data_IF_617773301946
#
_entry.id   IF_617773301946
#
_cell.length_a   1.000
_cell.length_b   1.000
_cell.length_c   1.000
_cell.angle_alpha   90.00
_cell.angle_beta   90.00
_cell.angle_gamma   90.00
#
_symmetry.space_group_name_H-M   'P 1'
#
loop_
_entity.id
_entity.type
_entity.pdbx_description
1 polymer ?
#
# COMPACT_ATOMS: atom_id res chain seq x y z
N UNK A 1 -28.82 81.29 -25.70
CA UNK A 1 -29.45 82.39 -24.80
C UNK A 1 -30.56 82.16 -23.78
N UNK A 2 -29.62 82.78 -22.40
CA UNK A 2 -30.61 82.85 -21.20
C UNK A 2 -31.13 81.79 -20.74
N UNK A 3 -30.76 81.41 -19.26
CA UNK A 3 -31.43 80.49 -18.35
C UNK A 3 -33.04 80.79 -18.01
N UNK A 4 -33.69 80.42 -17.62
CA UNK A 4 -34.56 80.30 -16.03
C UNK A 4 -35.45 79.20 -16.22
N UNK A 5 -35.54 78.89 -14.38
CA UNK A 5 -36.18 77.49 -14.41
C UNK A 5 -37.74 77.73 -13.78
N UNK A 6 -38.62 76.06 -13.95
CA UNK A 6 -39.55 75.83 -12.60
C UNK A 6 -39.67 74.22 -12.66
N UNK A 7 -39.64 74.27 -10.70
CA UNK A 7 -39.93 72.76 -10.60
C UNK A 7 -40.71 72.40 -10.75
N UNK A 8 -41.05 70.86 -9.98
CA UNK A 8 -42.02 70.16 -9.53
C UNK A 8 -42.32 68.73 -10.84
N UNK A 9 -42.25 67.17 -10.51
CA UNK A 9 -42.24 66.85 -9.26
C UNK A 9 -41.99 65.07 -9.70
N UNK A 10 -41.22 64.70 -9.21
CA UNK A 10 -40.50 63.58 -9.04
C UNK A 10 -40.94 62.43 -7.92
N UNK A 11 -42.21 61.69 -8.61
CA UNK A 11 -42.70 60.89 -7.78
C UNK A 11 -41.78 59.63 -7.50
N UNK A 12 -40.77 59.45 -6.45
CA UNK A 12 -40.12 58.73 -5.66
C UNK A 12 -41.19 57.75 -5.26
N UNK A 13 -41.13 56.75 -5.97
CA UNK A 13 -41.57 55.46 -5.07
C UNK A 13 -41.15 55.24 -3.51
N UNK A 14 -41.46 55.51 -3.28
CA UNK A 14 -41.20 55.38 -1.46
C UNK A 14 -41.64 53.83 -1.54
N UNK A 15 -40.49 52.80 -1.38
CA UNK A 15 -40.61 51.24 -1.09
C UNK A 15 -39.98 51.54 0.29
N UNK A 16 -41.03 52.27 1.11
CA UNK A 16 -40.82 51.55 2.31
C UNK A 16 -40.59 49.91 2.82
N UNK A 17 -39.54 49.41 2.71
CA UNK A 17 -39.13 48.68 3.54
C UNK A 17 -38.76 49.38 4.96
N UNK A 18 -40.14 49.00 5.85
CA UNK A 18 -39.71 48.52 7.22
C UNK A 18 -38.58 47.77 7.69
N UNK A 19 -37.56 48.37 7.75
CA UNK A 19 -36.21 47.66 8.88
C UNK A 19 -37.38 47.63 10.00
N UNK A 20 -37.77 46.83 10.54
CA UNK A 20 -38.10 46.24 11.31
C UNK A 20 -37.02 46.68 12.29
N UNK A 21 -36.78 47.66 13.51
CA UNK A 21 -35.49 47.96 14.00
C UNK A 21 -36.01 46.81 15.45
N UNK A 22 -35.30 45.50 15.28
CA UNK A 22 -35.35 45.01 16.33
C UNK A 22 -34.70 45.46 17.39
N UNK A 23 -35.66 45.87 18.38
CA UNK A 23 -35.08 46.24 19.65
C UNK A 23 -33.57 45.50 20.51
N UNK A 24 -32.91 46.02 20.72
CA UNK A 24 -31.36 45.56 21.15
C UNK A 24 -30.99 44.63 22.24
N UNK A 25 -31.66 43.25 21.74
CA UNK A 25 -31.30 42.31 22.93
C UNK A 25 -30.19 41.96 22.49
N UNK A 26 -28.47 41.17 23.49
CA UNK A 26 -27.40 41.17 23.03
C UNK A 26 -27.57 39.92 22.99
N UNK A 27 -26.65 39.23 22.48
CA UNK A 27 -26.46 37.25 22.46
C UNK A 27 -25.09 37.51 23.23
N UNK A 28 -24.76 36.54 24.28
CA UNK A 28 -23.70 36.76 25.26
C UNK A 28 -23.57 34.79 24.98
N UNK A 29 -21.82 34.71 24.50
CA UNK A 29 -21.34 33.68 24.56
C UNK A 29 -20.52 32.88 25.31
N UNK A 30 -20.96 31.64 25.93
CA UNK A 30 -20.42 31.14 27.42
C UNK A 30 -19.52 29.92 26.57
N UNK A 31 -18.39 29.83 26.60
CA UNK A 31 -17.65 28.71 25.95
C UNK A 31 -17.73 27.72 27.15
N UNK A 32 -17.60 26.10 26.81
CA UNK A 32 -17.50 25.12 27.75
C UNK A 32 -16.56 24.16 26.68
N UNK A 33 -15.54 23.23 27.62
CA UNK A 33 -15.64 21.96 27.43
C UNK A 33 -15.79 20.77 28.49
N UNK A 34 -15.96 19.91 27.80
CA UNK A 34 -17.10 18.84 28.73
C UNK A 34 -17.64 19.33 30.12
N UNK A 35 -18.19 20.34 29.78
CA UNK A 35 -19.04 21.18 30.42
C UNK A 35 -18.05 22.18 31.58
N UNK A 36 -17.01 22.73 31.35
CA UNK A 36 -16.91 23.36 32.28
C UNK A 36 -16.36 24.95 31.50
N UNK A 37 -16.68 25.91 31.97
CA UNK A 37 -16.24 27.08 30.81
C UNK A 37 -14.55 26.97 30.64
N UNK A 38 -14.66 27.50 29.70
CA UNK A 38 -13.17 27.09 28.84
C UNK A 38 -12.83 28.12 27.41
N UNK A 39 -12.40 28.65 27.86
CA UNK A 39 -12.03 30.34 26.66
C UNK A 39 -11.04 29.81 25.86
N UNK A 40 -10.25 28.82 26.10
CA UNK A 40 -9.31 27.96 24.84
C UNK A 40 -9.96 26.45 24.26
N UNK A 41 -11.47 25.96 24.29
CA UNK A 41 -12.06 25.10 23.73
C UNK A 41 -12.02 25.44 22.21
N UNK A 42 -12.71 26.73 21.48
CA UNK A 42 -12.55 26.96 20.46
C UNK A 42 -12.54 28.46 20.24
N UNK A 43 -13.52 29.10 19.10
CA UNK A 43 -13.72 30.03 18.84
C UNK A 43 -15.44 29.98 18.44
N UNK A 44 -16.22 31.44 18.91
CA UNK A 44 -17.37 31.67 18.33
C UNK A 44 -18.21 32.79 18.28
N UNK A 45 -18.04 33.15 16.80
CA UNK A 45 -18.29 34.30 16.57
C UNK A 45 -19.79 34.40 15.63
N UNK A 46 -20.38 35.41 16.25
CA UNK A 46 -21.96 36.07 16.39
C UNK A 46 -21.93 36.77 15.37
N UNK A 47 -23.18 36.35 14.09
CA UNK A 47 -23.57 37.52 13.58
C UNK A 47 -25.23 37.56 13.68
N UNK A 48 -25.60 39.07 14.05
CA UNK A 48 -27.58 39.10 14.01
C UNK A 48 -27.61 39.77 12.60
N UNK A 49 -28.67 39.04 11.50
CA UNK A 49 -28.94 39.89 10.53
C UNK A 49 -30.30 38.96 10.51
N UNK A 50 -31.50 40.12 10.12
CA UNK A 50 -32.79 40.11 9.40
C UNK A 50 -33.39 39.23 10.56
N UNK A 51 -32.86 39.47 11.85
CA UNK A 51 -33.30 38.72 12.93
C UNK A 51 -32.99 37.22 12.89
N UNK A 52 -31.72 36.62 12.29
CA UNK A 52 -31.37 35.55 12.97
C UNK A 52 -30.05 35.35 13.29
N UNK A 53 -29.19 35.28 14.59
CA UNK A 53 -28.27 34.80 15.02
C UNK A 53 -27.57 33.95 14.54
N UNK A 54 -26.68 33.92 13.31
CA UNK A 54 -25.84 32.61 12.86
C UNK A 54 -24.52 32.81 13.76
N UNK A 55 -24.26 31.84 14.15
CA UNK A 55 -22.98 31.24 14.88
C UNK A 55 -21.67 30.91 14.05
N UNK A 56 -20.44 31.00 13.85
CA UNK A 56 -19.70 30.15 13.68
C UNK A 56 -18.49 30.18 14.13
N UNK A 57 -18.35 28.64 14.47
CA UNK A 57 -17.89 27.94 15.29
C UNK A 57 -16.75 27.73 14.84
N UNK A 58 -15.41 27.55 15.41
CA UNK A 58 -13.77 26.70 15.18
C UNK A 58 -13.52 26.13 16.22
N UNK A 59 -13.75 24.84 16.82
CA UNK A 59 -13.12 23.87 17.57
C UNK A 59 -11.71 24.13 17.68
N UNK A 60 -11.15 24.50 18.91
CA UNK A 60 -9.61 24.18 18.88
C UNK A 60 -9.11 22.57 18.56
N UNK A 61 -7.75 22.39 18.40
CA UNK A 61 -6.94 20.88 18.26
C UNK A 61 -7.52 19.73 18.89
N UNK A 62 -8.05 18.75 18.65
CA UNK A 62 -8.07 17.66 19.50
C UNK A 62 -9.85 18.37 20.00
N UNK A 63 -10.56 19.53 19.73
CA UNK A 63 -11.85 19.22 20.28
C UNK A 63 -13.04 19.47 19.02
N UNK A 64 -14.29 19.00 19.24
CA UNK A 64 -15.18 18.63 18.46
C UNK A 64 -16.61 19.78 18.87
N UNK A 65 -17.18 19.91 17.76
CA UNK A 65 -18.57 19.99 18.74
C UNK A 65 -19.98 19.96 17.94
N UNK A 66 -20.92 19.63 17.71
CA UNK A 66 -21.96 19.49 17.16
C UNK A 66 -23.69 20.24 17.60
N UNK A 67 -24.43 20.29 17.25
CA UNK A 67 -25.57 20.88 16.88
C UNK A 67 -26.80 20.71 18.71
N UNK A 68 -26.65 19.03 19.18
CA UNK A 68 -27.04 18.96 20.44
C UNK A 68 -25.80 19.22 21.67
N UNK A 69 -24.87 20.04 21.50
CA UNK A 69 -24.16 20.73 22.36
C UNK A 69 -23.95 22.27 22.70
N UNK A 70 -25.14 22.73 21.78
CA UNK A 70 -25.34 24.02 21.93
C UNK A 70 -26.67 24.52 22.08
N UNK A 71 -26.58 25.39 23.33
CA UNK A 71 -28.07 25.39 23.42
C UNK A 71 -28.07 27.10 23.78
N UNK A 72 -29.56 27.69 23.45
CA UNK A 72 -29.40 29.22 23.63
C UNK A 72 -30.53 29.39 24.16
N UNK A 73 -30.81 30.32 25.49
CA UNK A 73 -31.84 30.53 26.12
C UNK A 73 -31.75 31.99 26.23
N UNK A 74 -33.65 32.32 26.31
CA UNK A 74 -33.57 33.60 27.07
C UNK A 74 -32.99 33.75 28.13
N UNK A 75 -32.54 34.98 28.48
CA UNK A 75 -32.16 35.47 29.86
C UNK A 75 -33.01 36.57 30.03
N UNK A 76 -33.94 36.10 31.59
CA UNK A 76 -34.55 36.68 32.13
C UNK A 76 -34.27 37.62 33.49
N UNK A 77 -34.09 39.10 33.28
CA UNK A 77 -33.24 39.29 34.29
C UNK A 77 -33.93 39.61 35.49
N UNK A 78 -33.81 39.11 36.91
CA UNK A 78 -34.79 39.27 37.60
C UNK A 78 -34.56 41.06 38.49
N UNK A 79 -35.74 41.57 37.92
CA UNK A 79 -35.68 42.43 38.77
C UNK A 79 -37.35 42.49 39.22
N UNK A 80 -37.41 43.04 41.00
CA UNK A 80 -38.64 42.87 41.59
C UNK A 80 -39.43 44.10 41.13
N UNK A 81 -40.20 43.96 41.18
CA UNK A 81 -41.84 44.81 41.57
C UNK A 81 -42.94 44.01 41.42
N UNK A 82 -44.21 44.22 41.87
CA UNK A 82 -45.37 43.84 42.09
C UNK A 82 -46.22 44.44 40.79
N UNK A 83 -47.43 44.05 40.74
CA UNK A 83 -48.57 43.27 40.47
C UNK A 83 -49.75 43.67 39.55
N UNK A 84 -51.06 42.88 39.55
CA UNK A 84 -51.33 41.89 40.07
C UNK A 84 -51.79 40.68 38.73
N UNK A 85 -51.84 39.35 39.65
CA UNK A 85 -51.82 37.95 38.91
C UNK A 85 -53.33 37.96 38.11
N UNK A 86 -53.27 38.00 36.59
CA UNK A 86 -54.85 37.68 36.44
C UNK A 86 -54.51 35.85 36.33
N UNK A 87 -55.40 35.10 37.47
CA UNK A 87 -55.93 33.69 37.22
C UNK A 87 -56.58 33.66 36.01
N UNK A 88 -55.40 33.01 35.45
CA UNK A 88 -55.14 31.69 34.19
C UNK A 88 -53.57 31.59 33.81
N UNK A 89 -53.55 30.25 34.05
CA UNK A 89 -52.18 29.63 34.11
C UNK A 89 -51.67 29.91 32.63
N UNK A 90 -50.71 31.24 32.22
CA UNK A 90 -49.72 31.04 31.22
C UNK A 90 -48.96 29.54 31.43
N UNK A 91 -48.36 28.75 30.35
CA UNK A 91 -47.93 27.87 30.01
C UNK A 91 -46.81 28.60 30.14
N UNK A 92 -45.57 28.01 31.35
CA UNK A 92 -43.86 28.68 31.60
C UNK A 92 -43.75 28.33 30.57
N UNK A 93 -43.10 29.48 29.93
CA UNK A 93 -42.34 29.77 28.83
C UNK A 93 -41.14 29.25 28.79
N UNK A 94 -41.15 28.09 27.75
CA UNK A 94 -39.88 27.48 27.01
C UNK A 94 -39.21 28.68 26.75
N UNK A 95 -37.78 28.73 27.83
CA UNK A 95 -37.12 29.54 27.24
C UNK A 95 -35.83 29.34 26.05
N UNK A 96 -35.81 28.08 26.09
CA UNK A 96 -34.80 27.39 25.07
C UNK A 96 -35.58 27.75 23.49
N UNK A 97 -34.10 27.82 22.89
CA UNK A 97 -34.19 28.73 21.50
C UNK A 97 -33.80 27.41 20.50
N UNK A 98 -34.43 26.77 19.80
CA UNK A 98 -33.83 26.08 19.17
C UNK A 98 -33.04 26.41 18.12
N UNK A 99 -32.04 25.52 18.17
CA UNK A 99 -30.42 26.19 17.44
C UNK A 99 -30.50 24.89 16.19
N UNK A 100 -30.37 25.33 15.15
CA UNK A 100 -30.00 24.58 13.72
C UNK A 100 -28.59 24.80 13.38
N UNK A 101 -28.11 23.47 12.78
CA UNK A 101 -27.33 23.23 11.77
C UNK A 101 -27.18 23.99 10.78
N UNK A 102 -26.15 24.53 10.10
CA UNK A 102 -26.43 25.14 8.67
C UNK A 102 -25.02 25.00 7.54
N UNK A 103 -25.48 24.35 6.72
CA UNK A 103 -24.79 23.68 5.90
C UNK A 103 -24.02 22.29 5.84
N UNK A 104 -23.70 21.88 4.78
CA UNK A 104 -22.98 20.38 5.18
C UNK A 104 -22.00 20.49 6.00
N UNK A 105 -22.17 19.87 7.49
CA UNK A 105 -21.06 19.27 8.29
C UNK A 105 -20.41 18.30 8.19
N UNK A 106 -19.24 18.45 6.89
CA UNK A 106 -18.27 17.27 6.31
C UNK A 106 -17.28 17.08 7.68
N UNK A 107 -17.18 17.63 8.44
CA UNK A 107 -15.69 17.42 9.23
C UNK A 107 -16.38 18.54 10.59
N UNK A 108 -16.65 17.78 11.94
CA UNK A 108 -17.12 18.31 13.13
C UNK A 108 -16.17 18.78 13.85
N UNK A 109 -14.88 18.98 13.29
CA UNK A 109 -13.47 19.49 13.76
C UNK A 109 -13.12 20.47 13.09
N UNK A 110 -13.56 20.94 12.13
CA UNK A 110 -13.82 22.17 11.31
C UNK A 110 -14.69 23.58 11.55
N UNK A 111 -14.57 24.53 10.46
CA UNK A 111 -15.93 25.32 11.40
C UNK A 111 -17.14 24.92 10.37
N UNK A 112 -17.93 24.68 11.43
CA UNK A 112 -19.37 25.13 11.49
C UNK A 112 -19.96 26.23 11.89
N UNK A 113 -21.55 26.21 10.97
CA UNK A 113 -22.43 27.28 11.58
C UNK A 113 -23.52 26.56 11.56
N UNK A 114 -24.19 27.38 12.86
CA UNK A 114 -25.25 27.12 13.54
C UNK A 114 -26.23 28.26 13.50
N UNK A 115 -27.46 28.52 13.62
CA UNK A 115 -28.15 29.51 13.17
C UNK A 115 -29.42 29.52 13.69
N UNK A 116 -30.00 30.20 14.83
CA UNK A 116 -31.77 30.40 15.63
C UNK A 116 -32.27 31.84 15.05
N UNK A 117 -33.52 32.08 15.77
CA UNK A 117 -34.51 33.01 15.47
C UNK A 117 -34.08 33.72 16.48
N UNK A 118 -33.92 35.48 16.66
CA UNK A 118 -34.29 36.05 17.66
C UNK A 118 -35.03 36.15 18.38
N UNK A 119 -35.16 35.91 19.50
CA UNK A 119 -36.96 36.30 20.00
C UNK A 119 -37.37 37.87 19.38
N UNK A 120 -38.35 38.04 19.28
CA UNK A 120 -39.21 39.51 18.82
C UNK A 120 -39.13 40.60 19.66
N UNK A 121 -39.34 40.45 20.95
CA UNK A 121 -38.43 41.25 21.83
C UNK A 121 -37.61 41.03 22.32
N UNK A 122 -37.12 42.13 22.87
CA UNK A 122 -35.92 42.83 23.27
C UNK A 122 -34.92 41.73 24.53
N UNK A 123 -34.96 40.46 24.12
CA UNK A 123 -34.15 39.55 24.98
C UNK A 123 -33.05 39.59 24.77
N UNK A 124 -32.57 39.31 26.09
CA UNK A 124 -30.60 39.35 25.73
C UNK A 124 -30.50 37.50 25.97
N UNK A 125 -30.01 36.98 24.77
CA UNK A 125 -29.83 35.55 24.81
C UNK A 125 -28.06 35.02 25.03
N UNK A 126 -28.20 33.71 25.85
CA UNK A 126 -27.48 32.97 26.39
C UNK A 126 -26.89 32.42 25.46
N UNK A 127 -25.95 31.95 24.73
CA UNK A 127 -25.86 30.82 24.17
C UNK A 127 -24.37 30.30 24.79
N UNK A 128 -25.05 28.56 24.71
CA UNK A 128 -23.85 27.70 25.62
C UNK A 128 -23.42 27.05 24.45
N UNK A 129 -22.29 27.17 24.24
CA UNK A 129 -21.48 26.43 23.60
C UNK A 129 -20.44 25.09 24.45
N UNK A 130 -20.50 24.37 23.96
CA UNK A 130 -20.25 22.93 25.06
C UNK A 130 -19.24 21.80 24.10
N UNK A 131 -17.82 22.74 23.91
CA UNK A 131 -16.99 21.72 23.24
C UNK A 131 -16.94 20.17 23.94
N UNK A 132 -16.66 19.12 23.00
CA UNK A 132 -16.34 17.96 23.61
C UNK A 132 -14.91 17.89 22.99
N UNK A 133 -14.02 17.07 23.67
CA UNK A 133 -13.00 16.23 23.45
C UNK A 133 -13.08 15.08 22.76
N UNK A 134 -12.19 15.19 21.55
CA UNK A 134 -11.92 13.98 20.54
C UNK A 134 -11.45 13.19 21.46
N UNK A 135 -12.07 11.83 21.01
CA UNK A 135 -11.31 10.41 21.23
C UNK A 135 -9.79 9.95 20.81
N UNK A 136 -8.74 9.78 21.49
CA UNK A 136 -7.46 9.49 21.18
C UNK A 136 -7.61 7.94 20.21
N UNK A 137 -7.45 7.42 19.23
CA UNK A 137 -7.25 6.14 18.61
C UNK A 137 -6.03 5.14 19.05
N UNK A 138 -4.79 6.12 19.31
CA UNK A 138 -3.89 5.15 19.96
C UNK A 138 -3.89 4.30 20.74
N UNK A 139 -5.06 4.55 21.63
CA UNK A 139 -5.38 3.58 22.75
C UNK A 139 -5.78 1.87 21.90
N UNK A 140 -6.62 1.99 20.99
CA UNK A 140 -7.18 1.07 20.19
C UNK A 140 -7.00 -0.25 19.90
N UNK A 141 -7.58 -0.99 19.69
CA UNK A 141 -6.57 -2.45 19.45
C UNK A 141 -7.08 -2.59 17.80
N UNK A 142 -5.81 -2.97 17.39
CA UNK A 142 -5.70 -3.09 15.90
C UNK A 142 -6.00 -4.23 15.47
N UNK A 143 -6.60 -4.96 14.26
CA UNK A 143 -6.47 -5.87 14.24
C UNK A 143 -6.28 -6.17 12.65
N UNK A 144 -5.63 -6.77 11.95
CA UNK A 144 -5.38 -6.58 10.44
C UNK A 144 -5.75 -8.11 9.95
N UNK A 145 -6.28 -8.40 8.73
CA UNK A 145 -6.25 -9.80 7.88
C UNK A 145 -6.89 -9.76 6.83
N UNK A 146 -5.60 -10.69 5.88
CA UNK A 146 -4.90 -11.18 6.65
C UNK A 146 -3.38 -10.40 6.77
N UNK A 147 -2.67 -11.40 7.82
CA UNK A 147 -1.55 -10.91 8.16
C UNK A 147 -0.11 -11.23 7.45
N UNK A 148 -0.44 -11.78 6.21
CA UNK A 148 0.56 -12.00 5.43
C UNK A 148 0.13 -12.56 4.24
N UNK A 149 0.98 -12.21 3.08
CA UNK A 149 0.69 -12.22 1.62
C UNK A 149 2.06 -13.23 0.73
N UNK A 150 1.81 -13.35 -0.23
CA UNK A 150 3.07 -13.66 -1.23
C UNK A 150 3.41 -12.67 -2.28
N UNK A 151 4.17 -12.49 -2.53
CA UNK A 151 4.52 -11.45 -3.53
C UNK A 151 3.97 -11.85 -5.02
N UNK A 152 3.31 -11.26 -5.30
CA UNK A 152 2.82 -11.09 -6.79
C UNK A 152 2.81 -9.84 -7.67
N UNK A 153 3.25 -8.74 -7.44
CA UNK A 153 3.17 -7.90 -8.10
C UNK A 153 2.77 -6.59 -7.79
N UNK A 154 1.42 -7.04 -7.12
CA UNK A 154 0.04 -5.89 -7.03
C UNK A 154 0.35 -5.40 -5.62
N UNK A 155 -0.33 -3.95 -5.24
CA UNK A 155 -0.15 -3.48 -3.63
C UNK A 155 -1.43 -4.44 -3.01
N UNK A 156 -0.92 -4.55 -1.85
CA UNK A 156 -2.02 -5.15 -0.35
C UNK A 156 -2.38 -4.51 0.44
N UNK A 157 -3.78 -4.72 0.31
CA UNK A 157 -4.37 -3.66 1.33
C UNK A 157 -5.32 -4.56 2.14
N UNK A 158 -4.90 -4.84 3.13
CA UNK A 158 -5.51 -5.68 4.14
C UNK A 158 -6.58 -5.49 4.78
N UNK A 159 -7.86 -6.41 4.96
CA UNK A 159 -8.87 -5.33 6.16
C UNK A 159 -8.77 -5.36 7.39
N UNK A 160 -9.04 -3.91 8.00
CA UNK A 160 -8.87 -3.64 9.52
C UNK A 160 -9.70 -3.20 9.59
N UNK A 161 -9.48 -3.66 11.21
CA UNK A 161 -10.66 -3.39 12.40
C UNK A 161 -10.01 -3.08 13.33
N UNK A 162 -10.58 -1.38 13.70
CA UNK A 162 -10.37 -1.01 15.11
C UNK A 162 -10.93 -0.77 16.17
N UNK A 163 -11.05 -1.40 17.21
CA UNK A 163 -11.92 -1.21 18.41
C UNK A 163 -11.39 -0.04 19.60
N UNK A 164 -12.14 0.48 20.21
CA UNK A 164 -12.09 0.69 20.89
C UNK A 164 -13.33 0.79 22.21
N UNK A 165 -12.97 0.05 23.44
CA UNK A 165 -13.56 0.04 25.11
C UNK A 165 -14.47 -1.15 24.19
N UNK A 166 -13.98 -1.94 23.78
CA UNK A 166 -15.04 -3.45 23.25
C UNK A 166 -15.56 -3.17 21.81
N UNK A 167 -15.69 -1.80 21.48
CA UNK A 167 -16.92 -1.64 20.12
C UNK A 167 -15.91 -1.41 19.25
N UNK A 168 -15.90 -1.85 18.00
CA UNK A 168 -16.06 -1.28 16.72
C UNK A 168 -16.04 0.22 16.09
N UNK A 169 -14.73 0.92 16.20
CA UNK A 169 -14.92 1.80 14.98
C UNK A 169 -15.75 1.83 13.70
N UNK A 170 -16.67 2.43 13.09
CA UNK A 170 -16.65 2.83 11.80
C UNK A 170 -15.76 3.04 10.88
N UNK A 171 -15.53 2.41 9.64
CA UNK A 171 -14.16 3.05 9.10
C UNK A 171 -14.41 3.90 8.61
N UNK A 172 -15.38 5.45 8.83
CA UNK A 172 -15.99 6.66 8.28
C UNK A 172 -15.15 7.31 9.34
N UNK A 173 -15.06 6.99 10.75
CA UNK A 173 -13.98 7.83 11.60
C UNK A 173 -12.47 7.51 11.89
N UNK A 174 -11.73 7.05 10.78
CA UNK A 174 -10.48 7.12 9.98
C UNK A 174 -10.04 6.79 8.53
N UNK A 175 -9.44 7.35 8.43
CA UNK A 175 -8.45 7.25 7.08
C UNK A 175 -7.14 6.10 7.28
N UNK A 176 -7.03 5.35 5.99
CA UNK A 176 -6.22 4.26 5.89
C UNK A 176 -4.65 5.32 4.90
N UNK A 177 -3.65 4.83 5.29
CA UNK A 177 -2.74 4.64 4.75
C UNK A 177 -1.45 3.66 4.39
N UNK A 178 -1.57 3.25 3.62
CA UNK A 178 -0.60 1.59 2.97
C UNK A 178 0.75 2.33 2.44
N UNK A 179 1.90 1.59 3.34
CA UNK A 179 3.38 1.60 2.80
C UNK A 179 4.33 0.62 2.77
N UNK A 180 5.00 0.64 1.94
CA UNK A 180 6.07 -0.35 1.53
C UNK A 180 4.81 -1.96 1.15
N UNK A 181 3.74 -1.57 0.48
CA UNK A 181 3.11 -2.68 0.18
C UNK A 181 2.79 -3.75 -0.82
N UNK A 182 3.77 -3.67 -1.54
CA UNK A 182 4.21 -4.18 -2.67
C UNK A 182 5.35 -5.22 -3.22
N UNK A 183 6.26 -4.52 -2.37
CA UNK A 183 7.60 -5.35 -2.43
C UNK A 183 7.39 -6.53 -0.86
N UNK A 184 8.77 -7.65 -1.50
CA UNK A 184 8.41 -8.55 0.21
C UNK A 184 9.06 -8.04 0.52
N UNK A 185 8.75 -8.34 2.61
CA UNK A 185 8.86 -7.06 3.40
C UNK A 185 7.98 -6.99 4.37
N UNK A 186 8.30 -6.11 5.22
CA UNK A 186 6.69 -5.50 6.19
C UNK A 186 6.62 -4.04 5.62
N UNK A 187 5.23 -4.34 5.56
CA UNK A 187 4.51 -3.32 4.98
C UNK A 187 3.40 -2.52 6.28
N UNK A 188 3.39 -1.43 6.70
CA UNK A 188 2.58 -0.93 7.55
C UNK A 188 1.21 -0.34 6.75
N UNK A 189 0.43 -0.41 7.82
CA UNK A 189 -0.91 0.69 7.40
C UNK A 189 -0.91 1.39 8.63
N UNK A 190 -1.19 2.92 8.84
CA UNK A 190 -1.41 3.78 9.38
C UNK A 190 -3.02 4.26 9.70
N UNK A 191 -3.36 4.47 10.25
CA UNK A 191 -4.94 4.61 10.85
C UNK A 191 -4.68 6.32 11.51
N UNK A 192 -5.66 6.79 10.71
CA UNK A 192 -5.60 8.78 11.22
C UNK A 192 -7.08 9.32 11.47
N UNK A 193 -7.52 8.83 12.99
CA UNK A 193 -8.66 9.48 13.81
C UNK A 193 -9.30 10.50 13.07
N UNK A 194 -10.58 10.36 12.31
CA UNK A 194 -11.44 11.54 12.02
C UNK A 194 -12.88 12.04 12.71
N UNK A 195 -13.37 12.64 12.56
CA UNK A 195 -14.84 13.69 12.87
C UNK A 195 -14.38 13.05 14.80
N UNK A 196 -14.95 12.63 15.82
CA UNK A 196 -14.74 12.79 16.82
C UNK A 196 -13.72 11.86 17.52
N UNK A 197 -12.55 11.37 16.38
CA UNK A 197 -11.54 10.92 16.94
C UNK A 197 -10.36 11.61 16.39
N UNK A 198 -9.15 11.26 16.81
CA UNK A 198 -8.23 11.70 16.43
C UNK A 198 -7.02 11.01 16.86
N UNK A 199 -5.53 11.49 16.37
CA UNK A 199 -4.64 10.78 17.01
C UNK A 199 -4.13 9.68 15.82
N UNK A 200 -2.75 8.49 15.82
CA UNK A 200 -2.71 7.79 15.00
C UNK A 200 -2.66 6.41 15.14
N UNK A 201 -2.93 5.07 15.05
CA UNK A 201 -2.45 3.89 15.10
C UNK A 201 -2.01 2.93 14.20
N UNK A 202 -0.73 2.59 14.21
CA UNK A 202 -0.18 1.72 13.05
C UNK A 202 -0.14 0.14 13.44
N UNK A 203 -0.30 -0.64 12.46
CA UNK A 203 -0.06 -1.70 12.80
C UNK A 203 0.63 -2.66 11.13
N UNK A 204 1.12 -3.64 11.27
CA UNK A 204 1.91 -4.33 10.01
C UNK A 204 1.47 -5.54 9.45
N UNK A 205 1.89 -5.95 8.29
CA UNK A 205 1.51 -7.12 7.51
C UNK A 205 2.78 -7.56 6.79
N UNK A 206 3.33 -8.88 6.65
CA UNK A 206 4.02 -9.09 6.06
C UNK A 206 3.68 -9.68 4.61
N UNK A 207 4.79 -9.38 3.19
CA UNK A 207 4.50 -9.52 2.49
C UNK A 207 5.71 -11.01 1.97
N UNK A 208 5.66 -11.93 1.92
CA UNK A 208 6.59 -12.99 1.41
C UNK A 208 7.29 -13.00 -0.10
N UNK A 209 8.36 -13.28 0.17
CA UNK A 209 9.04 -13.18 -0.96
C UNK A 209 8.36 -14.72 -2.05
N UNK A 210 8.42 -14.14 -3.37
CA UNK A 210 7.69 -15.52 -4.26
C UNK A 210 8.77 -16.30 -4.57
N UNK A 211 8.38 -18.25 -4.72
CA UNK A 211 9.18 -19.24 -4.98
C UNK A 211 9.40 -19.22 -6.97
N UNK A 212 10.66 -19.39 -7.51
CA UNK A 212 10.52 -19.31 -8.61
C UNK A 212 10.93 -20.86 -8.79
N UNK A 213 10.21 -21.16 -10.27
CA UNK A 213 10.54 -22.93 -10.25
C UNK A 213 11.42 -23.09 -12.04
N UNK A 214 12.59 -23.00 -11.64
CA UNK A 214 13.75 -23.00 -12.80
C UNK A 214 13.55 -24.42 -13.24
N UNK A 215 13.84 -24.60 -14.51
CA UNK A 215 14.49 -25.67 -15.57
C UNK A 215 15.43 -25.20 -15.79
N UNK A 216 16.69 -26.01 -16.26
CA UNK A 216 17.76 -26.14 -17.10
C UNK A 216 17.77 -27.32 -17.86
N UNK A 217 18.38 -26.89 -19.32
CA UNK A 217 18.70 -28.21 -20.01
C UNK A 217 20.29 -27.90 -20.56
N UNK A 218 20.62 -28.94 -21.04
CA UNK A 218 22.12 -28.71 -21.75
C UNK A 218 21.99 -29.89 -23.00
N UNK A 219 21.98 -29.79 -24.28
CA UNK A 219 22.46 -30.52 -25.31
C UNK A 219 23.90 -31.22 -25.10
N UNK A 220 23.66 -32.39 -25.52
CA UNK A 220 25.36 -33.30 -25.42
C UNK A 220 25.74 -32.87 -26.68
N UNK A 221 27.14 -33.01 -27.22
CA UNK A 221 27.90 -33.33 -27.84
C UNK A 221 29.12 -34.62 -28.11
N UNK A 222 29.66 -34.31 -29.23
CA UNK A 222 30.71 -35.15 -29.39
C UNK A 222 32.26 -34.78 -29.04
N UNK A 223 32.88 -35.54 -28.07
CA UNK A 223 34.15 -35.22 -27.63
C UNK A 223 35.22 -34.47 -28.96
N UNK A 224 35.75 -33.24 -28.32
CA UNK A 224 36.32 -32.73 -29.37
C UNK A 224 35.78 -31.85 -29.85
N UNK A 225 34.42 -31.49 -29.80
CA UNK A 225 33.30 -30.52 -30.12
C UNK A 225 33.35 -28.97 -28.98
N UNK A 226 33.33 -27.94 -30.22
CA UNK A 226 32.34 -27.38 -29.10
C UNK A 226 31.93 -27.34 -28.09
N UNK A 227 31.89 -26.81 -26.60
CA UNK A 227 30.87 -27.05 -25.62
C UNK A 227 29.58 -26.62 -26.00
N UNK A 228 28.47 -27.13 -25.90
CA UNK A 228 26.91 -26.62 -26.04
C UNK A 228 26.69 -25.94 -24.61
N UNK A 229 25.59 -24.85 -24.64
CA UNK A 229 25.61 -23.56 -23.89
C UNK A 229 24.38 -24.10 -23.00
N UNK A 230 24.56 -24.16 -21.61
CA UNK A 230 23.01 -24.19 -20.85
C UNK A 230 21.65 -23.50 -21.22
N UNK A 231 20.83 -23.89 -21.38
CA UNK A 231 19.86 -23.60 -21.44
C UNK A 231 18.40 -23.54 -19.94
N UNK A 232 18.41 -21.66 -19.34
CA UNK A 232 17.56 -21.96 -18.30
C UNK A 232 16.41 -21.35 -18.42
N UNK A 233 15.43 -21.79 -18.11
CA UNK A 233 13.56 -21.28 -17.88
C UNK A 233 13.21 -21.26 -16.64
N UNK A 234 12.19 -20.26 -16.37
CA UNK A 234 11.55 -20.35 -15.24
C UNK A 234 12.47 -19.11 -13.79
N UNK A 235 13.66 -18.53 -14.48
CA UNK A 235 13.98 -17.59 -14.00
C UNK A 235 13.00 -16.00 -13.89
N UNK A 236 11.93 -15.90 -13.34
CA UNK A 236 10.97 -15.19 -13.11
C UNK A 236 11.16 -13.82 -12.49
N UNK A 237 12.30 -14.11 -11.06
CA UNK A 237 12.73 -13.25 -10.47
C UNK A 237 13.86 -12.76 -11.22
N UNK A 238 14.81 -12.92 -12.36
CA UNK A 238 15.82 -12.40 -13.13
C UNK A 238 17.11 -12.45 -11.67
N UNK A 239 17.14 -13.27 -11.01
CA UNK A 239 18.58 -13.79 -10.34
C UNK A 239 19.53 -14.12 -10.91
N UNK A 240 20.94 -14.06 -10.73
CA UNK A 240 22.21 -13.88 -10.73
C UNK A 240 21.94 -15.85 -11.12
N UNK A 241 22.59 -16.05 -11.76
CA UNK A 241 22.56 -17.66 -12.67
C UNK A 241 24.09 -18.20 -12.40
N UNK A 242 24.12 -19.12 -11.65
CA UNK A 242 26.16 -19.98 -11.79
C UNK A 242 25.73 -21.60 -12.24
N UNK A 243 26.22 -21.71 -13.03
CA UNK A 243 26.69 -22.81 -13.74
C UNK A 243 27.86 -24.08 -12.92
N UNK A 244 27.43 -25.08 -12.57
CA UNK A 244 28.55 -25.80 -12.42
C UNK A 244 28.34 -27.87 -13.00
N UNK A 245 29.07 -28.37 -12.74
CA UNK A 245 29.11 -29.53 -13.24
C UNK A 245 29.28 -30.51 -12.77
N UNK A 246 29.21 -31.89 -12.68
CA UNK A 246 29.75 -32.97 -12.12
C UNK A 246 29.89 -34.32 -13.29
N UNK A 247 30.87 -35.12 -12.96
CA UNK A 247 30.81 -36.27 -13.62
C UNK A 247 29.38 -37.24 -13.29
N UNK A 248 28.59 -38.24 -13.90
CA UNK A 248 27.87 -39.48 -13.14
C UNK A 248 28.66 -40.30 -12.09
N UNK A 249 28.20 -40.04 -10.67
CA UNK A 249 28.77 -40.72 -9.49
C UNK A 249 29.92 -40.04 -8.61
N UNK A 250 29.88 -38.58 -9.31
CA UNK A 250 30.49 -37.74 -8.79
C UNK A 250 29.60 -37.04 -7.68
N UNK A 251 29.71 -36.71 -6.33
CA UNK A 251 29.00 -35.75 -5.36
C UNK A 251 29.56 -34.70 -5.63
N UNK A 252 30.75 -33.99 -6.01
CA UNK A 252 31.37 -32.57 -6.34
C UNK A 252 30.86 -31.83 -7.64
N UNK A 253 30.80 -30.47 -7.59
CA UNK A 253 30.34 -29.49 -8.30
C UNK A 253 31.48 -28.66 -8.81
N UNK A 254 31.70 -28.49 -10.22
CA UNK A 254 32.83 -27.86 -10.79
C UNK A 254 32.38 -26.88 -11.49
N UNK A 255 33.19 -25.64 -11.49
CA UNK A 255 32.57 -24.43 -12.77
C UNK A 255 32.82 -24.75 -14.09
N UNK A 256 34.07 -25.75 -13.96
CA UNK A 256 34.85 -26.16 -15.36
C UNK A 256 34.19 -26.93 -15.97
N UNK A 257 33.16 -26.33 -17.35
CA UNK A 257 33.04 -27.13 -18.24
C UNK A 257 33.50 -28.64 -18.35
N UNK A 258 33.11 -29.95 -17.97
CA UNK A 258 33.37 -31.13 -18.67
C UNK A 258 34.05 -31.26 -20.08
N UNK A 259 35.22 -31.84 -20.49
CA UNK A 259 35.85 -32.50 -21.78
C UNK A 259 35.90 -34.11 -21.83
N UNK A 260 35.64 -34.60 -20.81
CA UNK A 260 35.34 -36.29 -21.17
C UNK A 260 34.36 -36.57 -21.49
N UNK A 261 34.32 -37.78 -22.29
CA UNK A 261 33.12 -38.45 -23.02
C UNK A 261 32.61 -39.22 -21.75
N UNK A 262 31.42 -39.33 -21.83
CA UNK A 262 30.50 -40.01 -20.66
C UNK A 262 29.03 -39.16 -20.29
N UNK A 263 28.55 -39.78 -19.21
CA UNK A 263 27.45 -38.87 -18.62
C UNK A 263 27.72 -37.98 -17.97
N UNK A 264 27.27 -36.52 -17.32
CA UNK A 264 27.62 -35.44 -16.60
C UNK A 264 25.92 -35.05 -15.52
N UNK A 265 25.92 -33.93 -15.09
CA UNK A 265 24.87 -33.55 -14.70
C UNK A 265 25.55 -31.53 -14.50
N UNK A 266 24.63 -30.75 -15.43
CA UNK A 266 24.63 -29.72 -14.86
C UNK A 266 23.93 -29.24 -13.96
N UNK A 267 24.16 -28.20 -12.81
CA UNK A 267 23.06 -27.46 -12.18
C UNK A 267 23.49 -25.93 -12.54
N UNK A 268 21.83 -25.38 -12.39
CA UNK A 268 22.00 -23.77 -12.34
C UNK A 268 21.70 -23.59 -10.72
N UNK A 269 22.22 -22.54 -10.39
CA UNK A 269 22.33 -21.89 -8.98
C UNK A 269 21.56 -20.54 -9.20
N UNK A 270 20.43 -20.31 -8.73
CA UNK A 270 19.97 -19.11 -8.88
C UNK A 270 19.83 -18.20 -7.70
N UNK A 271 20.55 -17.15 -8.03
CA UNK A 271 20.46 -16.26 -6.79
C UNK A 271 18.78 -15.44 -5.92
N UNK A 272 18.93 -15.92 -4.69
CA UNK A 272 17.68 -14.64 -4.53
C UNK A 272 17.47 -13.42 -4.70
N UNK A 273 16.24 -12.91 -5.05
CA UNK A 273 16.33 -11.29 -5.16
C UNK A 273 15.40 -10.36 -4.23
N UNK A 274 15.18 -9.53 -3.98
CA UNK A 274 14.64 -8.90 -3.15
C UNK A 274 13.28 -9.21 -3.02
N UNK A 275 12.26 -9.88 -4.42
CA UNK A 275 11.10 -10.59 -4.35
C UNK A 275 11.03 -11.58 -4.20
N UNK A 276 12.04 -12.38 -4.46
CA UNK A 276 11.93 -13.84 -5.44
C UNK A 276 12.87 -14.56 -4.34
N UNK A 277 12.77 -16.05 -3.84
CA UNK A 277 13.31 -16.85 -3.12
C UNK A 277 14.39 -17.52 -4.44
N UNK A 278 16.14 -17.88 -3.86
CA UNK A 278 16.64 -18.31 -4.95
C UNK A 278 15.94 -19.93 -5.10
N UNK A 279 16.61 -20.53 -5.83
CA UNK A 279 16.47 -21.98 -6.34
C UNK A 279 17.50 -22.54 -7.07
N UNK A 280 17.54 -24.04 -6.97
CA UNK A 280 18.48 -24.43 -8.29
C UNK A 280 17.72 -25.78 -9.13
N UNK A 281 18.49 -25.67 -10.43
CA UNK A 281 18.00 -27.10 -11.19
C UNK A 281 18.96 -27.69 -12.09
N UNK A 282 18.77 -29.03 -12.38
CA UNK A 282 19.98 -29.99 -12.29
C UNK A 282 19.27 -30.51 -13.82
N UNK A 283 20.20 -31.19 -14.65
CA UNK A 283 19.94 -31.45 -15.72
C UNK A 283 21.14 -32.62 -15.93
N UNK A 284 20.59 -33.68 -16.75
CA UNK A 284 21.65 -34.95 -17.03
C UNK A 284 22.33 -34.53 -19.02
N UNK A 285 23.51 -34.67 -19.34
CA UNK A 285 23.76 -34.37 -20.47
C UNK A 285 24.84 -35.39 -20.31
N UNK A 286 25.04 -35.98 -21.93
CA UNK A 286 26.18 -36.78 -22.70
C UNK A 286 27.08 -36.27 -23.39
N UNK A 287 28.18 -36.56 -23.03
CA UNK A 287 29.35 -36.12 -24.15
C UNK A 287 30.02 -37.27 -24.33
N UNK A 288 29.59 -37.64 -25.85
CA UNK A 288 29.71 -38.69 -26.86
C UNK A 288 30.92 -38.74 -27.39
N UNK A 289 31.35 -40.43 -27.19
CA UNK A 289 32.82 -40.57 -27.51
C UNK A 289 33.06 -40.10 -29.22
N UNK A 290 33.96 -39.37 -29.35
CA UNK A 290 34.18 -39.21 -31.18
C UNK A 290 34.88 -40.73 -31.45
N UNK A 291 34.03 -40.79 -32.80
CA UNK A 291 34.16 -41.59 -34.02
C UNK A 291 35.92 -41.65 -34.68
N UNK A 292 36.49 -42.68 -34.15
CA UNK A 292 37.56 -42.84 -35.12
C UNK A 292 37.33 -43.74 -36.40
N UNK A 293 38.42 -43.80 -37.30
CA UNK A 293 38.49 -44.46 -38.56
C UNK A 293 40.23 -44.82 -38.54
N UNK A 294 40.73 -45.85 -38.00
CA UNK A 294 41.47 -46.14 -38.31
C UNK A 294 42.11 -46.62 -39.87
N UNK A 295 43.26 -46.87 -39.88
CA UNK A 295 43.57 -47.48 -41.37
C UNK A 295 45.01 -47.83 -41.20
N UNK A 296 45.72 -49.07 -41.35
CA UNK A 296 46.76 -49.87 -41.34
C UNK A 296 47.53 -49.82 -42.71
N UNK A 297 48.35 -49.41 -43.24
CA UNK A 297 49.48 -49.47 -43.56
C UNK A 297 50.80 -50.00 -43.81
N UNK A 298 51.27 -51.41 -44.33
CA UNK A 298 52.58 -52.03 -44.20
C UNK A 298 53.15 -52.06 -45.78
N UNK A 299 54.26 -51.82 -45.63
CA UNK A 299 55.39 -51.50 -46.99
C UNK A 299 55.63 -53.06 -47.28
N UNK A 300 55.71 -53.52 -48.40
CA UNK A 300 56.30 -55.06 -48.73
C UNK A 300 58.15 -55.08 -48.29
N UNK A 301 58.27 -55.87 -48.18
CA UNK A 301 59.98 -56.00 -48.28
C UNK A 301 60.46 -57.44 -48.61
N UNK A 302 61.70 -57.60 -49.07
CA UNK A 302 62.71 -58.59 -49.55
C UNK A 302 62.72 -59.73 -48.44
N UNK A 303 62.53 -60.74 -49.09
CA UNK A 303 63.02 -61.88 -48.31
C UNK A 303 64.94 -61.97 -47.65
N UNK A 304 64.64 -61.90 -46.40
CA UNK A 304 66.15 -61.93 -45.71
C UNK A 304 66.29 -60.47 -45.22
N UNK A 305 65.24 -59.60 -45.15
CA UNK A 305 65.12 -58.03 -45.51
C UNK A 305 64.53 -58.06 -43.41
N UNK A 306 65.00 -57.21 -42.60
CA UNK A 306 64.09 -56.46 -41.51
C UNK A 306 62.79 -56.86 -41.73
N UNK A 307 61.43 -57.08 -41.09
CA UNK A 307 60.15 -56.54 -41.15
C UNK A 307 59.87 -55.96 -41.32
N UNK A 308 58.84 -54.95 -42.15
CA UNK A 308 58.81 -53.60 -41.80
C UNK A 308 57.55 -53.26 -40.53
N UNK A 309 57.59 -52.32 -39.98
CA UNK A 309 56.66 -52.24 -38.61
C UNK A 309 55.02 -51.44 -39.55
N UNK A 310 53.97 -52.15 -39.24
CA UNK A 310 53.07 -51.09 -39.41
C UNK A 310 52.63 -50.20 -38.81
N UNK A 311 52.73 -49.40 -40.04
CA UNK A 311 51.94 -48.07 -39.60
C UNK A 311 50.23 -47.41 -39.08
N UNK A 312 49.82 -47.10 -38.24
CA UNK A 312 48.43 -47.03 -38.43
C UNK A 312 48.49 -45.44 -38.14
N UNK A 313 47.18 -44.71 -38.85
CA UNK A 313 46.61 -43.58 -39.40
C UNK A 313 45.26 -43.74 -38.42
N UNK A 314 44.86 -42.70 -38.31
CA UNK A 314 43.16 -42.40 -38.10
C UNK A 314 42.75 -43.11 -36.50
N UNK A 315 43.82 -43.12 -35.82
CA UNK A 315 43.67 -43.76 -34.26
C UNK A 315 43.82 -42.37 -33.34
N UNK A 316 42.87 -41.70 -33.67
CA UNK A 316 42.75 -40.17 -32.76
C UNK A 316 42.48 -40.11 -31.50
N UNK A 317 41.80 -41.22 -31.21
CA UNK A 317 41.76 -41.25 -29.43
C UNK A 317 42.67 -42.25 -29.10
N UNK A 318 43.98 -42.49 -29.57
CA UNK A 318 45.00 -42.69 -28.85
C UNK A 318 44.45 -44.38 -28.32
N UNK A 319 43.65 -45.06 -28.80
CA UNK A 319 43.07 -46.38 -28.45
C UNK A 319 43.97 -47.20 -28.58
N UNK A 320 44.23 -48.58 -27.97
CA UNK A 320 45.08 -49.49 -27.85
C UNK A 320 45.37 -50.20 -29.44
N UNK A 321 46.76 -50.23 -30.17
CA UNK A 321 46.49 -50.68 -31.28
C UNK A 321 47.15 -52.19 -30.96
N UNK A 322 46.99 -53.00 -31.71
CA UNK A 322 47.23 -54.42 -31.65
C UNK A 322 47.27 -54.55 -33.76
N UNK A 323 48.64 -55.72 -34.14
CA UNK A 323 48.77 -56.04 -35.00
C UNK A 323 48.71 -57.69 -34.94
N UNK A 324 47.97 -58.28 -36.06
CA UNK A 324 47.95 -59.48 -36.60
C UNK A 324 48.41 -59.46 -37.65
N UNK A 325 49.16 -60.65 -38.42
CA UNK A 325 49.37 -60.65 -39.61
C UNK A 325 49.00 -62.08 -40.64
N UNK A 326 48.85 -62.33 -42.15
CA UNK A 326 48.41 -63.82 -42.34
C UNK A 326 48.90 -63.40 -44.01
N UNK A 327 49.31 -65.00 -44.02
CA UNK A 327 49.57 -64.89 -45.78
C UNK A 327 48.70 -64.21 -46.48
N UNK A 328 48.92 -64.03 -48.02
CA UNK A 328 47.77 -63.34 -48.71
C UNK A 328 47.44 -64.62 -49.21
N UNK A 329 46.03 -64.70 -49.28
CA UNK A 329 44.78 -66.08 -49.61
C UNK A 329 44.32 -66.86 -48.21
N UNK A 330 45.33 -66.75 -47.37
CA UNK A 330 44.99 -67.13 -45.80
C UNK A 330 43.35 -66.98 -44.99
N UNK A 331 43.35 -67.90 -44.58
CA UNK A 331 41.68 -67.76 -44.22
C UNK A 331 42.18 -67.23 -42.75
N UNK A 332 43.11 -67.53 -41.88
CA UNK A 332 43.54 -67.14 -40.61
C UNK A 332 44.50 -65.81 -40.21
N UNK A 333 44.70 -65.27 -39.19
CA UNK A 333 45.42 -64.47 -38.65
C UNK A 333 46.45 -64.91 -37.56
N UNK A 334 47.50 -65.02 -38.31
CA UNK A 334 48.48 -65.81 -37.13
C UNK A 334 49.08 -64.55 -36.15
N UNK A 335 48.36 -64.86 -34.72
CA UNK A 335 48.91 -63.78 -33.82
C UNK A 335 50.11 -63.50 -33.31
N UNK A 336 50.63 -62.48 -33.79
CA UNK A 336 52.06 -62.60 -32.96
C UNK A 336 52.36 -62.37 -31.33
#
# INVERSE_FOLDING_TARGET
>A
MKYIAKQLMMTALLLMTATTLWATGSVTVVKKLNGTTNSSAGTVEQLISNGTCTLTVTPAEGNYITVANITAERVISGGSAQAPRRAGGEPGMDNNIAVTAVGSTADPSGVTRYSFAMPEDPYNVEVVADFQQRTDISAGSLTIDPVSYVYDGSEREPEVTLTMNGSTINASNYSLEYTNNINAGTATVTLTGLKTYTGTKTGTFTITKANITPTVSLEGWTYGETAKTPVLSGNTGNGGVVYTYKAAGSVEYSATVPTAAGTHTVKATIAATANYNGNEATATFTIAKADITPSVNLDGWTYGETPKTPVVTGNTGNGQVTYSYKAAGATDFTSA
#
